data_IF_357797339355
#
_entry.id   IF_357797339355
#
_cell.length_a   1.000
_cell.length_b   1.000
_cell.length_c   1.000
_cell.angle_alpha   90.00
_cell.angle_beta   90.00
_cell.angle_gamma   90.00
#
_symmetry.space_group_name_H-M   'P 1'
#
loop_
_entity.id
_entity.type
_entity.pdbx_description
1 polymer ?
#
# COMPACT_ATOMS: atom_id res chain seq x y z
N UNK A 1 -1.14 7.71 13.61
CA UNK A 1 -0.87 7.13 12.92
C UNK A 1 -1.58 5.68 12.95
N UNK A 2 -2.88 5.27 12.22
CA UNK A 2 -3.74 4.61 12.83
C UNK A 2 -3.50 2.93 12.94
N UNK A 3 -3.79 2.24 13.48
CA UNK A 3 -3.24 0.67 13.40
C UNK A 3 -4.14 -0.21 12.47
N UNK A 4 -3.70 -1.52 11.69
CA UNK A 4 -4.38 -1.69 10.67
C UNK A 4 -5.94 -2.10 11.12
N UNK A 5 -6.39 -2.54 12.38
CA UNK A 5 -7.54 -2.35 12.68
C UNK A 5 -8.28 -1.04 12.86
N UNK A 6 -7.73 -0.30 13.66
CA UNK A 6 -8.55 1.13 13.41
C UNK A 6 -8.59 1.94 12.07
N UNK A 7 -7.83 1.25 11.02
CA UNK A 7 -7.87 1.55 9.68
C UNK A 7 -9.00 0.72 8.89
N UNK A 8 -9.16 -1.10 9.24
CA UNK A 8 -10.40 -0.96 8.97
C UNK A 8 -11.68 -0.45 9.44
N UNK A 9 -11.86 -0.10 10.51
CA UNK A 9 -13.08 0.20 11.03
C UNK A 9 -13.57 1.63 10.42
N UNK A 10 -12.04 2.62 10.33
CA UNK A 10 -12.44 4.07 9.66
C UNK A 10 -13.03 3.85 8.17
N UNK A 11 -12.31 3.02 7.33
CA UNK A 11 -12.49 2.93 5.84
C UNK A 11 -13.83 2.10 5.60
N UNK A 12 -14.41 1.32 6.62
CA UNK A 12 -15.75 1.01 6.29
C UNK A 12 -16.92 1.69 6.76
N UNK A 13 -16.72 2.52 7.88
CA UNK A 13 -17.61 3.72 8.10
C UNK A 13 -17.73 4.57 7.05
N UNK A 14 -16.82 5.17 6.80
CA UNK A 14 -16.34 5.58 5.38
C UNK A 14 -17.17 5.42 4.01
N UNK A 15 -16.52 4.36 4.03
CA UNK A 15 -17.57 3.37 2.78
C UNK A 15 -19.11 3.50 2.92
N UNK A 16 -19.33 2.84 3.92
CA UNK A 16 -21.13 3.16 4.08
C UNK A 16 -21.55 4.64 4.67
N UNK A 17 -20.97 5.54 4.22
CA UNK A 17 -21.42 6.99 4.83
C UNK A 17 -21.15 7.73 3.23
N UNK A 18 -20.21 7.83 2.39
CA UNK A 18 -19.90 8.29 1.42
C UNK A 18 -19.93 7.37 -0.04
N UNK A 19 -20.56 8.36 -1.03
CA UNK A 19 -20.39 7.83 -2.46
C UNK A 19 -19.35 8.11 -3.06
N UNK A 20 -17.89 8.10 -2.92
CA UNK A 20 -17.33 8.59 -3.23
C UNK A 20 -16.17 7.29 -3.26
N UNK A 21 -15.12 7.41 -4.17
CA UNK A 21 -14.10 6.01 -4.62
C UNK A 21 -13.45 6.41 -3.56
N UNK A 22 -12.54 5.65 -2.31
CA UNK A 22 -11.56 6.38 -1.25
C UNK A 22 -10.26 5.80 -1.93
N UNK A 23 -8.94 6.15 -1.59
CA UNK A 23 -7.76 6.22 -1.30
C UNK A 23 -6.86 5.90 0.09
N UNK A 24 -6.58 5.09 0.66
CA UNK A 24 -5.60 5.05 1.58
C UNK A 24 -3.90 5.57 1.18
N UNK A 25 -3.78 6.57 2.57
CA UNK A 25 -2.03 6.67 2.58
C UNK A 25 -1.64 6.28 3.67
N UNK A 26 -0.46 5.33 3.40
CA UNK A 26 0.19 5.29 4.74
C UNK A 26 2.05 5.45 4.79
N UNK A 27 2.25 5.86 6.15
CA UNK A 27 3.87 6.20 5.82
C UNK A 27 4.29 4.75 7.02
N UNK A 28 5.80 4.37 6.69
CA UNK A 28 5.59 3.19 7.68
C UNK A 28 7.02 3.74 8.96
N UNK A 29 6.57 4.55 9.20
CA UNK A 29 6.86 5.28 10.69
C UNK A 29 7.15 4.07 11.97
N UNK A 30 6.14 2.42 11.52
CA UNK A 30 5.86 2.06 12.85
C UNK A 30 6.33 0.98 11.94
N UNK A 31 6.42 0.40 11.39
CA UNK A 31 6.97 -0.84 10.19
C UNK A 31 5.49 -1.84 9.87
N UNK A 32 4.13 -1.11 9.88
CA UNK A 32 2.69 -1.52 9.93
C UNK A 32 2.24 -1.22 8.41
N UNK A 33 2.95 -0.04 7.24
CA UNK A 33 2.09 0.83 6.61
C UNK A 33 1.42 -0.14 5.11
N UNK A 34 2.08 -1.15 5.01
CA UNK A 34 1.37 -2.19 3.71
C UNK A 34 0.51 -3.02 4.96
N UNK A 35 0.57 -3.42 5.93
CA UNK A 35 -0.82 -4.11 6.37
C UNK A 35 -1.61 -3.06 6.69
N UNK A 36 -1.67 -1.79 7.24
CA UNK A 36 -2.77 -0.93 7.34
C UNK A 36 -3.23 -0.37 5.94
N UNK A 37 -2.47 -0.41 4.68
CA UNK A 37 -3.21 -0.38 3.55
C UNK A 37 -3.95 -1.39 3.13
N UNK A 38 -3.40 -2.70 3.21
CA UNK A 38 -4.49 -4.03 2.71
C UNK A 38 -5.62 -3.90 3.88
N UNK A 39 -5.70 -3.24 5.20
CA UNK A 39 -6.97 -3.13 5.98
C UNK A 39 -7.70 -2.26 5.70
N UNK A 40 -7.27 -1.12 4.67
CA UNK A 40 -8.73 -0.61 3.87
C UNK A 40 -8.80 -1.18 2.49
N UNK A 41 -7.77 -2.00 2.28
CA UNK A 41 -8.62 -2.64 0.91
C UNK A 41 -9.48 -3.51 1.35
N UNK A 42 -9.43 -4.33 2.69
CA UNK A 42 -10.62 -4.92 3.29
C UNK A 42 -11.98 -4.03 3.30
N UNK A 43 -11.64 -3.20 3.77
CA UNK A 43 -12.64 -2.67 4.35
C UNK A 43 -13.02 -2.00 3.35
N UNK A 44 -13.01 -1.56 1.81
CA UNK A 44 -13.74 -0.95 0.65
C UNK A 44 -12.89 -0.13 -0.04
N UNK A 45 -11.55 0.48 0.40
CA UNK A 45 -11.11 1.24 -0.14
C UNK A 45 -10.51 0.53 -1.80
N UNK A 46 -10.88 1.64 -2.89
CA UNK A 46 -10.60 1.39 -4.20
C UNK A 46 -9.51 1.54 -4.47
N UNK A 47 -8.96 2.39 -3.71
CA UNK A 47 -7.02 2.49 -4.08
C UNK A 47 -6.44 3.07 -3.14
N UNK A 48 -5.06 2.82 -3.15
CA UNK A 48 -3.65 2.96 -2.39
C UNK A 48 -2.47 3.44 -2.89
N UNK A 49 -1.96 4.43 -2.24
CA UNK A 49 -1.15 4.86 -2.42
C UNK A 49 0.55 4.29 -2.31
N UNK A 50 1.28 3.97 -2.92
CA UNK A 50 2.19 3.07 -2.43
C UNK A 50 3.94 4.13 -3.18
N UNK A 51 5.25 3.19 -2.32
CA UNK A 51 6.21 3.67 -3.60
C UNK A 51 6.95 2.98 -3.57
N UNK A 52 7.98 3.02 -4.68
CA UNK A 52 8.84 1.41 -5.01
C UNK A 52 9.68 1.52 -3.84
N UNK A 53 9.90 0.16 -3.25
CA UNK A 53 10.68 -0.18 -2.13
C UNK A 53 10.16 0.43 -1.04
N UNK A 54 8.89 0.95 -0.89
CA UNK A 54 8.70 2.07 -0.13
C UNK A 54 9.20 3.05 0.31
N UNK A 55 10.38 3.76 -0.60
CA UNK A 55 10.64 4.87 -0.67
C UNK A 55 10.35 6.18 0.04
N UNK A 56 10.63 7.10 0.61
CA UNK A 56 9.60 8.30 1.44
C UNK A 56 10.37 8.60 2.23
N UNK A 57 9.75 9.65 2.97
CA UNK A 57 10.65 10.94 3.95
C UNK A 57 10.62 9.63 5.32
N UNK A 58 11.34 10.00 6.28
CA UNK A 58 11.32 9.30 7.94
C UNK A 58 11.58 7.79 7.13
N UNK A 59 10.80 6.81 8.18
CA UNK A 59 10.91 5.20 7.69
C UNK A 59 10.01 4.62 6.53
N UNK A 60 9.93 5.60 5.54
CA UNK A 60 9.52 5.53 4.60
C UNK A 60 7.88 5.30 4.29
N UNK A 61 7.47 5.29 2.92
CA UNK A 61 6.08 4.86 2.83
C UNK A 61 5.45 2.98 2.58
N UNK A 62 4.26 3.52 2.02
CA UNK A 62 3.80 1.59 2.29
C UNK A 62 4.70 1.49 0.69
N UNK A 63 5.30 0.33 1.05
CA UNK A 63 5.81 -0.70 -0.29
C UNK A 63 4.73 -0.57 -1.36
N UNK A 64 5.22 -0.99 -2.92
CA UNK A 64 4.54 -0.98 -3.91
C UNK A 64 4.41 -2.57 -4.05
N UNK A 65 5.57 -2.73 -4.23
CA UNK A 65 6.14 -4.38 -4.59
C UNK A 65 5.11 -5.30 -3.26
N UNK A 66 5.19 -5.03 -1.90
CA UNK A 66 4.47 -5.69 -1.10
C UNK A 66 2.95 -5.53 -0.46
N UNK A 67 2.35 -4.47 -0.99
CA UNK A 67 1.13 -4.43 -1.81
C UNK A 67 0.75 -5.16 -2.87
N UNK A 68 1.20 -4.62 -4.08
CA UNK A 68 0.62 -5.54 -5.06
C UNK A 68 0.79 -7.18 -5.22
N UNK A 69 2.02 -7.77 -4.62
CA UNK A 69 1.93 -9.15 -4.15
C UNK A 69 1.39 -9.37 -3.30
N UNK A 70 1.22 -8.68 -2.37
CA UNK A 70 -0.28 -9.17 -1.36
C UNK A 70 -1.47 -9.06 -2.12
N UNK A 71 -1.81 -8.22 -2.83
CA UNK A 71 -3.13 -8.15 -3.22
C UNK A 71 -3.59 -9.35 -4.21
N UNK A 72 -2.54 -9.46 -5.15
CA UNK A 72 -2.38 -10.81 -6.00
C UNK A 72 -2.31 -12.48 -4.91
N UNK A 73 -1.53 -12.58 -4.34
CA UNK A 73 -1.39 -13.74 -3.75
C UNK A 73 -2.47 -13.85 -2.50
N UNK A 74 -2.66 -13.21 -1.95
CA UNK A 74 -3.48 -13.59 -0.85
C UNK A 74 -4.85 -13.40 -1.03
N UNK A 75 -5.57 -11.83 -1.68
CA UNK A 75 -6.63 -11.40 -2.10
C UNK A 75 -7.08 -11.76 -3.47
N UNK A 76 -6.56 -12.46 -4.22
CA UNK A 76 -7.01 -12.53 -5.77
C UNK A 76 -6.84 -11.58 -6.50
N UNK A 77 -6.71 -10.04 -6.30
CA UNK A 77 -6.75 -8.95 -6.36
C UNK A 77 -5.47 -8.82 -7.68
N UNK A 78 -5.85 -8.84 -9.00
CA UNK A 78 -4.84 -8.33 -9.75
C UNK A 78 -5.49 -6.98 -9.61
N UNK A 79 -3.97 -6.09 -9.78
CA UNK A 79 -3.99 -4.70 -10.31
C UNK A 79 -3.53 -4.31 -11.40
N UNK A 80 -3.25 -4.80 -12.69
CA UNK A 80 -2.95 -4.79 -13.57
C UNK A 80 -1.33 -4.55 -13.97
N UNK A 81 -0.36 -4.46 -12.40
CA UNK A 81 1.11 -4.54 -12.51
C UNK A 81 1.69 -5.32 -13.53
N UNK A 82 2.85 -4.88 -14.30
CA UNK A 82 3.71 -5.98 -14.82
C UNK A 82 4.70 -6.38 -13.52
N UNK A 83 4.39 -7.59 -12.89
CA UNK A 83 5.18 -8.23 -11.93
C UNK A 83 6.05 -8.62 -12.24
N UNK A 84 6.58 -8.92 -13.59
CA UNK A 84 7.96 -8.98 -14.18
C UNK A 84 9.10 -8.25 -13.93
N UNK A 85 8.36 -7.07 -14.39
CA UNK A 85 9.22 -5.46 -13.39
C UNK A 85 9.74 -5.49 -12.43
N UNK A 86 8.97 -5.36 -11.44
CA UNK A 86 8.97 -4.88 -10.05
C UNK A 86 10.93 -5.53 -9.70
N UNK A 87 11.42 -6.33 -9.78
CA UNK A 87 12.61 -6.68 -9.51
C UNK A 87 13.47 -5.55 -10.07
N UNK A 88 13.44 -5.31 -11.37
CA UNK A 88 14.20 -5.00 -12.48
C UNK A 88 14.25 -3.20 -11.95
N UNK A 89 12.54 -2.81 -11.45
CA UNK A 89 12.45 -1.81 -10.88
C UNK A 89 12.58 -0.80 -9.46
N UNK A 90 12.68 -2.04 -8.80
CA UNK A 90 13.04 -1.61 -7.85
C UNK A 90 14.94 -1.47 -7.52
N UNK A 91 15.46 -2.27 -8.37
CA UNK A 91 16.77 -2.42 -8.27
C UNK A 91 17.08 -0.68 -8.75
N UNK A 92 16.63 -0.28 -10.15
CA UNK A 92 16.40 0.76 -10.65
C UNK A 92 16.64 1.96 -9.65
N UNK A 93 15.49 1.92 -9.02
CA UNK A 93 15.25 2.88 -7.77
C UNK A 93 16.42 2.71 -6.53
N UNK A 94 17.22 2.05 -6.27
CA UNK A 94 17.98 1.69 -4.92
C UNK A 94 19.14 2.44 -6.04
N UNK A 95 19.52 2.14 -6.66
CA UNK A 95 20.77 2.81 -7.53
C UNK A 95 20.66 4.11 -7.69
N UNK A 96 19.37 4.54 -8.00
CA UNK A 96 19.54 5.83 -8.47
C UNK A 96 19.13 6.86 -7.28
N UNK A 97 18.81 6.08 -6.40
CA UNK A 97 18.43 6.78 -4.42
C UNK A 97 19.60 7.05 -3.44
N UNK A 98 20.90 5.34 -3.75
CA UNK A 98 21.28 5.20 -2.97
C UNK A 98 20.53 4.46 -1.91
N UNK A 99 19.26 4.54 -1.84
CA UNK A 99 18.76 3.69 -0.38
C UNK A 99 17.56 2.61 -0.98
N UNK A 100 17.65 1.80 -0.49
CA UNK A 100 17.09 0.37 -0.30
C UNK A 100 15.67 0.98 0.86
#
# INVERSE_FOLDING_TARGET
MLTPRATYCFFKELKESLRAPLSAHAHNDLGQATATSLAAVEAGAEQVHVCVNGLGERAGNTSLEQVAISLLAQYGIDTGINYQKIAETSSLVERLSGVY
#
